data_IF_082456661262
#
_entry.id   IF_082456661262
#
_cell.length_a   1.000
_cell.length_b   1.000
_cell.length_c   1.000
_cell.angle_alpha   90.00
_cell.angle_beta   90.00
_cell.angle_gamma   90.00
#
_symmetry.space_group_name_H-M   'P 1'
#
loop_
_entity.id
_entity.type
_entity.pdbx_description
1 polymer ?
#
# COMPACT_ATOMS: atom_id res chain seq x y z
N UNK A 1 -18.08 -7.70 -30.06
CA UNK A 1 -17.39 -6.31 -29.49
C UNK A 1 -18.32 -5.44 -28.09
N UNK A 2 -17.03 -6.01 -27.28
CA UNK A 2 -18.10 -4.96 -25.83
C UNK A 2 -18.14 -3.63 -25.63
N UNK A 3 -19.40 -3.32 -25.12
CA UNK A 3 -19.96 -1.61 -25.30
C UNK A 3 -18.57 -0.57 -24.58
N UNK A 4 -18.15 -1.37 -23.40
CA UNK A 4 -16.64 -0.86 -22.79
C UNK A 4 -15.90 -0.21 -24.03
N UNK A 5 -15.34 -1.34 -24.85
CA UNK A 5 -14.19 -0.92 -26.03
C UNK A 5 -14.56 -0.01 -26.97
N UNK A 6 -16.14 -0.03 -27.18
CA UNK A 6 -16.36 1.11 -27.93
C UNK A 6 -16.25 2.13 -27.31
N UNK A 7 -16.79 2.42 -26.34
CA UNK A 7 -16.94 3.76 -25.09
C UNK A 7 -15.32 4.06 -25.08
N UNK A 8 -14.56 3.33 -24.82
CA UNK A 8 -13.40 3.64 -24.60
C UNK A 8 -12.26 3.99 -26.27
N UNK A 9 -12.81 3.79 -27.28
CA UNK A 9 -12.40 4.00 -28.94
C UNK A 9 -13.24 5.57 -28.99
N UNK A 10 -14.54 5.81 -28.38
CA UNK A 10 -15.22 6.56 -29.34
C UNK A 10 -14.41 8.05 -28.12
N UNK A 11 -14.45 7.99 -26.82
CA UNK A 11 -13.26 8.73 -26.14
C UNK A 11 -12.01 9.06 -26.58
N UNK A 12 -11.32 8.04 -27.08
CA UNK A 12 -9.46 8.57 -27.67
C UNK A 12 -9.68 8.82 -29.09
N UNK A 13 -10.88 8.85 -29.49
CA UNK A 13 -11.04 9.52 -30.87
C UNK A 13 -11.77 11.15 -30.94
N UNK A 14 -11.59 11.57 -29.79
CA UNK A 14 -12.05 12.58 -29.35
C UNK A 14 -11.04 13.85 -29.76
N UNK A 15 -11.86 15.27 -30.76
CA UNK A 15 -10.80 16.06 -30.81
C UNK A 15 -9.96 17.24 -30.06
N UNK A 16 -9.90 16.72 -28.57
CA UNK A 16 -9.52 17.45 -27.70
C UNK A 16 -8.58 16.56 -26.41
N UNK A 17 -7.87 15.19 -27.34
CA UNK A 17 -7.38 13.91 -26.71
C UNK A 17 -5.90 14.45 -27.25
N UNK A 18 -5.04 15.19 -26.47
CA UNK A 18 -3.28 15.14 -26.07
C UNK A 18 -3.27 13.69 -25.89
N UNK A 19 -2.24 13.17 -26.77
CA UNK A 19 -1.46 11.69 -26.67
C UNK A 19 -0.69 11.84 -25.50
N UNK A 20 0.20 13.09 -24.98
CA UNK A 20 1.07 13.28 -24.02
C UNK A 20 0.14 13.90 -22.57
N UNK A 21 -0.77 13.81 -22.19
CA UNK A 21 -1.89 14.19 -21.16
C UNK A 21 -1.98 12.75 -20.24
N UNK A 22 -0.91 13.13 -18.96
CA UNK A 22 -0.95 12.29 -17.87
C UNK A 22 -2.46 12.01 -17.43
N UNK A 23 -3.44 11.30 -18.21
CA UNK A 23 -4.79 11.40 -17.12
C UNK A 23 -4.56 10.64 -15.76
N UNK A 24 -5.13 11.51 -14.88
CA UNK A 24 -5.39 11.04 -13.32
C UNK A 24 -6.57 10.30 -13.57
N UNK A 25 -6.81 8.72 -13.37
CA UNK A 25 -7.61 8.37 -14.10
C UNK A 25 -8.80 8.45 -12.99
N UNK A 26 -8.62 8.68 -11.43
CA UNK A 26 -9.48 9.11 -10.29
C UNK A 26 -10.64 10.47 -11.14
N UNK A 27 -10.02 11.37 -11.52
CA UNK A 27 -10.03 12.53 -12.00
C UNK A 27 -10.87 12.56 -13.48
N UNK A 28 -10.79 11.74 -14.01
CA UNK A 28 -11.57 11.89 -15.71
C UNK A 28 -12.83 11.00 -15.83
N UNK A 29 -13.04 10.37 -14.42
CA UNK A 29 -14.74 9.84 -14.61
C UNK A 29 -13.84 8.06 -15.49
N UNK A 30 -12.83 7.94 -15.71
CA UNK A 30 -12.31 7.31 -15.99
C UNK A 30 -12.45 5.27 -15.72
N UNK A 31 -12.48 5.76 -14.53
CA UNK A 31 -12.83 4.23 -13.30
C UNK A 31 -13.19 3.54 -13.75
N UNK A 32 -14.74 3.81 -14.32
CA UNK A 32 -15.40 2.66 -15.18
C UNK A 32 -15.04 1.90 -16.21
N UNK A 33 -13.96 3.21 -17.39
CA UNK A 33 -13.83 2.38 -18.29
C UNK A 33 -12.20 1.69 -18.22
N UNK A 34 -11.87 2.27 -17.15
CA UNK A 34 -10.72 1.27 -16.66
C UNK A 34 -11.22 -0.21 -16.15
N UNK A 35 -11.86 -0.41 -15.28
CA UNK A 35 -12.76 -1.13 -14.81
C UNK A 35 -12.85 -2.56 -15.99
N UNK A 36 -13.73 -1.78 -16.81
CA UNK A 36 -13.67 -2.26 -18.33
C UNK A 36 -12.73 -2.74 -19.04
N UNK A 37 -12.03 -2.23 -19.17
CA UNK A 37 -11.15 -2.11 -20.42
C UNK A 37 -9.69 -3.01 -19.79
N UNK A 38 -9.37 -2.78 -18.91
CA UNK A 38 -8.51 -3.10 -17.64
C UNK A 38 -7.69 -4.48 -18.29
N UNK A 39 -7.67 -4.91 -19.46
CA UNK A 39 -6.07 -5.26 -19.27
C UNK A 39 -5.27 -4.39 -19.34
N UNK A 40 -4.00 -4.41 -18.94
CA UNK A 40 -2.78 -3.61 -18.49
C UNK A 40 -2.63 -3.38 -20.09
N UNK A 41 -2.20 -4.40 -21.14
CA UNK A 41 -2.28 -4.15 -22.31
C UNK A 41 -3.20 -3.50 -23.07
N UNK A 42 -4.24 -2.99 -22.49
CA UNK A 42 -4.79 -2.05 -23.58
C UNK A 42 -5.07 -1.16 -23.32
N UNK A 43 -4.55 -0.37 -21.86
CA UNK A 43 -4.20 0.87 -21.31
C UNK A 43 -2.61 1.20 -22.44
N UNK A 44 -2.10 0.20 -22.30
CA UNK A 44 -0.67 0.52 -23.30
C UNK A 44 -1.18 0.65 -24.54
N UNK A 45 -1.77 0.32 -24.96
CA UNK A 45 -2.03 0.08 -26.38
C UNK A 45 -3.01 1.49 -26.67
N UNK A 46 -3.29 2.96 -25.42
CA UNK A 46 -4.20 4.09 -25.95
C UNK A 46 -3.05 4.55 -25.60
N UNK A 47 -1.29 4.39 -25.44
CA UNK A 47 -0.81 5.41 -24.57
C UNK A 47 -1.09 6.04 -23.07
N UNK A 48 -2.36 5.70 -22.20
CA UNK A 48 -2.39 5.81 -21.66
C UNK A 48 -1.98 5.65 -20.02
N UNK A 49 -1.20 5.89 -19.11
CA UNK A 49 -0.28 5.62 -18.33
C UNK A 49 -1.19 6.15 -16.70
N UNK A 50 -0.88 5.55 -15.80
CA UNK A 50 -1.28 6.37 -14.57
C UNK A 50 -0.07 6.95 -14.65
N UNK A 51 -0.49 7.87 -13.57
CA UNK A 51 0.96 9.10 -12.97
C UNK A 51 1.55 7.92 -11.79
N UNK A 52 2.75 8.72 -12.12
CA UNK A 52 3.71 8.07 -10.86
C UNK A 52 3.09 8.14 -9.45
N UNK A 53 2.61 7.76 -8.51
CA UNK A 53 2.43 7.62 -7.24
C UNK A 53 3.35 6.78 -6.12
N UNK A 54 3.53 5.48 -6.08
CA UNK A 54 4.08 4.65 -4.88
C UNK A 54 5.46 5.38 -5.13
N UNK A 55 6.24 4.85 -4.14
CA UNK A 55 7.64 4.95 -4.12
C UNK A 55 8.50 3.98 -3.30
N UNK A 56 9.26 3.56 -3.44
CA UNK A 56 10.44 2.37 -3.46
C UNK A 56 11.74 2.60 -2.35
N UNK A 57 12.17 2.22 -1.63
CA UNK A 57 13.31 2.38 -0.86
C UNK A 57 13.79 1.15 -0.52
N UNK A 58 15.33 1.12 0.09
CA UNK A 58 16.02 -0.18 0.79
C UNK A 58 16.79 -1.00 0.02
N UNK A 59 16.63 -2.13 0.67
CA UNK A 59 17.74 -3.36 0.08
C UNK A 59 17.30 -4.16 -1.17
N UNK A 60 16.87 -3.00 -2.09
CA UNK A 60 16.30 -3.52 -3.62
C UNK A 60 17.58 -2.93 -4.62
N UNK A 61 17.34 -4.07 -5.64
CA UNK A 61 17.78 -3.77 -6.99
C UNK A 61 17.13 -4.20 -7.84
N UNK A 62 16.82 -3.42 -8.87
CA UNK A 62 16.19 -3.98 -10.44
C UNK A 62 16.65 -3.44 -11.30
N UNK A 63 16.04 -3.90 -12.68
CA UNK A 63 16.15 -3.17 -13.91
C UNK A 63 14.54 -2.21 -14.25
N UNK A 64 15.02 -1.41 -14.82
CA UNK A 64 13.77 -1.13 -15.60
C UNK A 64 14.40 0.26 -16.71
N UNK A 65 13.53 -0.43 -18.13
CA UNK A 65 13.93 -0.13 -19.45
C UNK A 65 15.47 0.34 -19.31
N UNK A 66 16.34 -0.84 -19.03
CA UNK A 66 17.64 -1.05 -19.41
C UNK A 66 18.12 -1.08 -18.06
N UNK A 67 17.96 0.33 -17.78
CA UNK A 67 18.90 0.66 -16.13
C UNK A 67 18.68 0.20 -14.81
N UNK A 68 19.76 -0.44 -14.36
CA UNK A 68 20.24 -1.08 -13.29
C UNK A 68 19.95 0.12 -12.04
N UNK A 69 18.37 0.04 -10.81
CA UNK A 69 18.05 0.80 -9.70
C UNK A 69 18.26 0.43 -8.73
N UNK A 70 19.37 1.03 -8.27
CA UNK A 70 19.89 0.70 -6.74
C UNK A 70 18.55 1.17 -5.69
N UNK A 71 18.35 1.11 -5.03
CA UNK A 71 17.31 1.54 -4.24
C UNK A 71 17.63 2.21 -2.68
N UNK A 72 18.68 1.53 -2.17
CA UNK A 72 19.46 1.96 -1.74
C UNK A 72 19.93 3.18 -1.59
N UNK A 73 20.51 4.03 -2.78
CA UNK A 73 21.20 5.21 -3.80
C UNK A 73 19.88 6.29 -4.22
N UNK A 74 18.77 6.28 -3.27
CA UNK A 74 17.60 6.94 -3.32
C UNK A 74 16.81 8.07 -2.69
N UNK A 75 17.70 8.20 -1.58
CA UNK A 75 17.58 9.31 -1.11
C UNK A 75 16.30 9.19 0.36
N UNK A 76 15.61 9.89 0.62
CA UNK A 76 14.44 10.25 1.21
C UNK A 76 13.13 9.72 0.31
N UNK A 77 13.25 10.49 -0.40
CA UNK A 77 12.16 10.27 -1.59
C UNK A 77 11.71 9.06 -2.25
N UNK A 78 12.95 8.16 -2.32
CA UNK A 78 12.95 6.75 -2.74
C UNK A 78 12.99 6.69 -4.82
N UNK A 79 12.80 5.82 -5.03
CA UNK A 79 12.71 5.73 -6.41
C UNK A 79 10.67 5.89 -6.80
N UNK A 80 10.34 6.46 -7.45
CA UNK A 80 8.99 6.22 -7.88
C UNK A 80 8.74 4.78 -8.80
N UNK A 81 7.74 4.18 -8.53
CA UNK A 81 7.41 2.70 -8.95
C UNK A 81 6.78 3.20 -10.18
N UNK A 82 7.39 2.68 -11.43
CA UNK A 82 7.23 2.93 -12.65
C UNK A 82 6.06 2.36 -12.84
N UNK A 83 5.08 3.21 -13.86
CA UNK A 83 3.39 3.09 -14.25
C UNK A 83 3.35 1.71 -14.74
N UNK A 84 4.51 1.32 -15.13
CA UNK A 84 4.87 -0.04 -16.52
C UNK A 84 5.63 -1.20 -15.66
N UNK A 85 5.05 -0.64 -14.08
CA UNK A 85 5.43 -2.32 -13.46
C UNK A 85 5.74 -3.29 -13.63
N UNK A 86 5.12 -3.80 -14.59
CA UNK A 86 5.15 -5.25 -16.02
C UNK A 86 6.62 -5.11 -16.25
N UNK A 87 7.50 -4.18 -16.54
CA UNK A 87 8.68 -4.09 -17.37
C UNK A 87 9.58 -4.07 -16.57
N UNK A 88 9.45 -3.72 -15.05
CA UNK A 88 10.70 -4.21 -14.25
C UNK A 88 11.00 -5.38 -13.75
N UNK A 89 12.18 -5.79 -14.05
CA UNK A 89 12.97 -6.92 -14.01
C UNK A 89 13.89 -7.32 -13.15
N UNK A 90 14.69 -8.76 -12.99
CA UNK A 90 15.99 -8.68 -12.26
C UNK A 90 16.32 -8.26 -11.01
N UNK A 91 14.74 -8.14 -10.40
CA UNK A 91 14.87 -7.97 -8.68
C UNK A 91 15.52 -8.60 -7.62
N UNK A 92 16.34 -8.06 -6.78
CA UNK A 92 17.12 -8.90 -5.80
C UNK A 92 17.57 -8.06 -4.98
N UNK A 93 18.07 -8.74 -3.84
CA UNK A 93 18.59 -7.90 -2.68
C UNK A 93 18.25 -9.00 -1.68
N UNK A 94 19.21 -8.47 -0.33
CA UNK A 94 19.36 -9.04 0.53
C UNK A 94 18.51 -8.56 2.03
N UNK A 95 17.16 -8.25 1.37
CA UNK A 95 16.10 -7.65 2.52
C UNK A 95 15.37 -8.85 3.03
N UNK A 96 15.26 -9.06 4.31
CA UNK A 96 14.90 -10.15 4.94
C UNK A 96 12.84 -9.90 4.86
N UNK A 97 12.35 -8.88 4.55
CA UNK A 97 10.88 -8.66 4.93
C UNK A 97 10.68 -7.28 4.05
N UNK A 98 9.39 -7.01 3.50
CA UNK A 98 8.74 -6.02 2.78
C UNK A 98 7.78 -5.06 3.69
N UNK A 99 8.44 -3.90 3.93
CA UNK A 99 7.49 -2.75 4.76
C UNK A 99 6.56 -1.94 4.22
N UNK A 100 5.57 -2.83 3.93
CA UNK A 100 4.29 -1.69 3.18
C UNK A 100 3.51 -0.51 4.34
N UNK A 101 4.24 0.52 3.42
CA UNK A 101 3.56 1.90 4.65
C UNK A 101 2.78 2.41 4.02
N UNK A 102 1.26 2.97 4.78
CA UNK A 102 0.51 3.66 4.40
C UNK A 102 0.66 5.38 3.87
N UNK A 103 1.53 5.43 4.49
CA UNK A 103 1.53 7.11 4.49
C UNK A 103 3.04 7.65 4.15
N UNK A 104 2.90 8.42 3.18
CA UNK A 104 4.09 9.04 2.94
C UNK A 104 5.42 9.66 4.04
N UNK A 105 4.75 10.51 5.13
CA UNK A 105 5.51 11.00 5.91
C UNK A 105 6.35 9.95 6.64
N UNK A 106 5.72 8.27 7.03
CA UNK A 106 6.22 7.70 7.92
C UNK A 106 7.16 6.75 7.10
N UNK A 107 7.09 7.17 5.57
CA UNK A 107 7.77 6.14 4.41
C UNK A 107 9.28 7.33 4.77
N UNK A 108 8.99 8.48 4.43
CA UNK A 108 9.99 9.54 4.21
C UNK A 108 10.76 9.46 5.36
N UNK A 109 10.37 9.12 7.17
CA UNK A 109 10.49 9.27 8.07
C UNK A 109 11.67 7.86 7.97
N UNK A 110 11.13 7.15 7.72
CA UNK A 110 12.20 5.77 7.64
C UNK A 110 13.08 5.82 6.94
N UNK A 111 13.11 6.40 5.65
CA UNK A 111 14.02 6.20 4.42
C UNK A 111 15.15 7.46 5.05
N UNK A 112 14.83 8.57 5.69
CA UNK A 112 15.83 9.56 6.34
C UNK A 112 16.65 8.77 7.06
N UNK A 113 16.20 8.19 7.69
CA UNK A 113 16.39 7.27 9.04
C UNK A 113 17.37 6.11 8.63
N UNK A 114 17.79 5.65 7.56
CA UNK A 114 18.11 4.59 6.71
C UNK A 114 17.58 3.59 7.06
N UNK A 115 16.32 2.87 7.79
CA UNK A 115 15.91 2.01 8.86
C UNK A 115 16.45 0.71 7.90
N UNK A 116 16.40 0.55 6.98
CA UNK A 116 16.89 -0.32 5.94
C UNK A 116 18.48 -0.82 6.40
N UNK A 117 19.12 -0.34 6.53
CA UNK A 117 20.46 -0.61 7.35
C UNK A 117 20.91 -1.61 8.14
N UNK A 118 20.21 -0.82 9.23
CA UNK A 118 19.48 -1.83 10.93
C UNK A 118 18.52 -2.85 10.36
N UNK A 119 17.83 -2.70 9.53
CA UNK A 119 16.66 -4.13 9.66
C UNK A 119 16.77 -4.39 8.04
N UNK A 120 17.27 -5.29 7.77
CA UNK A 120 17.62 -5.46 6.29
C UNK A 120 16.11 -5.82 5.50
N UNK A 121 15.27 -4.63 4.49
CA UNK A 121 13.73 -4.48 4.01
C UNK A 121 14.24 -3.94 2.71
N UNK A 122 13.33 -3.73 2.60
CA UNK A 122 12.57 -2.88 1.33
C UNK A 122 11.22 -2.56 1.95
N UNK A 123 11.20 -0.85 1.77
CA UNK A 123 10.16 0.05 2.45
C UNK A 123 9.30 0.44 0.99
N UNK A 124 8.11 0.35 1.13
CA UNK A 124 7.13 0.78 -0.29
C UNK A 124 5.70 1.74 0.72
N UNK A 125 5.44 2.61 -0.76
CA UNK A 125 4.31 3.35 0.00
C UNK A 125 3.63 3.33 -1.43
N UNK A 126 2.30 3.70 -1.13
CA UNK A 126 1.28 3.66 -2.13
C UNK A 126 0.46 5.27 -1.72
N UNK A 127 1.57 6.00 -0.66
CA UNK A 127 0.99 7.03 -0.53
C UNK A 127 -0.59 7.30 0.13
N UNK A 128 -1.03 6.32 0.38
CA UNK A 128 -2.88 5.88 0.79
C UNK A 128 -3.05 5.05 0.32
N UNK A 129 -4.50 4.90 -0.80
CA UNK A 129 -5.12 4.00 -1.61
C UNK A 129 -4.44 3.18 -2.63
N UNK A 130 -3.91 2.28 -2.55
CA UNK A 130 -2.69 1.71 -3.37
C UNK A 130 -3.68 1.62 -4.62
N UNK A 131 -2.50 2.10 -6.11
CA UNK A 131 -2.45 2.28 -7.04
C UNK A 131 -2.08 0.90 -7.82
N UNK A 132 -2.43 0.47 -8.77
CA UNK A 132 -2.39 -0.48 -9.59
C UNK A 132 -0.93 -1.03 -10.00
N UNK A 133 -0.24 0.26 -10.61
CA UNK A 133 1.34 -0.10 -10.38
C UNK A 133 1.91 -0.15 -9.11
N UNK A 134 1.63 0.12 -8.11
CA UNK A 134 2.20 -0.34 -6.59
C UNK A 134 1.70 -1.48 -6.27
N UNK A 135 0.46 -2.04 -6.86
CA UNK A 135 0.07 -3.40 -5.91
C UNK A 135 0.87 -4.24 -7.17
N UNK A 136 0.82 -4.31 -7.91
CA UNK A 136 2.06 -5.17 -9.32
C UNK A 136 3.42 -4.80 -9.08
N UNK A 137 3.88 -3.95 -8.59
CA UNK A 137 5.06 -3.74 -8.21
C UNK A 137 5.45 -4.79 -6.94
N UNK A 138 4.63 -4.55 -5.78
CA UNK A 138 4.72 -5.38 -4.71
C UNK A 138 4.28 -6.89 -4.82
N UNK A 139 3.26 -7.43 -5.33
CA UNK A 139 3.00 -8.64 -5.92
C UNK A 139 4.29 -9.42 -6.40
N UNK A 140 4.80 -8.47 -7.60
CA UNK A 140 5.72 -9.30 -7.98
C UNK A 140 7.37 -9.08 -7.39
N UNK A 141 7.24 -7.91 -6.84
CA UNK A 141 8.41 -8.34 -5.55
C UNK A 141 8.55 -9.23 -4.62
N UNK A 142 7.05 -9.18 -4.23
CA UNK A 142 6.97 -10.74 -3.18
C UNK A 142 7.49 -12.33 -3.89
N UNK A 143 6.87 -12.06 -4.78
CA UNK A 143 6.99 -13.65 -5.34
C UNK A 143 8.84 -13.49 -6.07
N UNK A 144 9.43 -12.40 -6.60
CA UNK A 144 10.64 -12.75 -6.84
C UNK A 144 11.65 -12.67 -5.82
N UNK A 145 11.57 -12.04 -4.35
CA UNK A 145 12.32 -12.40 -3.20
C UNK A 145 11.80 -13.05 -2.50
N UNK A 146 10.42 -13.83 -2.43
CA UNK A 146 9.80 -14.54 -1.18
C UNK A 146 10.02 -14.44 0.12
N UNK A 147 10.05 -12.91 0.51
CA UNK A 147 9.77 -12.87 1.80
C UNK A 147 8.54 -11.93 2.19
N UNK A 148 8.44 -11.89 3.66
CA UNK A 148 7.28 -11.43 3.87
C UNK A 148 7.06 -10.07 3.72
N UNK A 149 5.57 -10.18 3.55
CA UNK A 149 5.08 -8.70 3.85
C UNK A 149 4.40 -8.14 5.14
N UNK A 150 4.90 -7.12 5.56
CA UNK A 150 4.41 -6.45 7.16
C UNK A 150 3.94 -5.35 6.61
N UNK A 151 2.82 -4.86 7.05
CA UNK A 151 2.00 -3.69 6.82
C UNK A 151 1.76 -2.55 8.00
N UNK A 152 2.22 -1.51 7.88
CA UNK A 152 2.09 -0.37 8.88
C UNK A 152 1.30 0.84 8.36
N UNK A 153 -0.18 1.01 8.96
CA UNK A 153 -1.08 1.17 8.53
C UNK A 153 -1.58 2.13 9.40
N UNK A 154 -2.48 3.15 9.79
CA UNK A 154 -3.56 3.59 11.04
C UNK A 154 -4.17 2.80 11.50
N UNK A 155 -4.42 3.20 13.08
CA UNK A 155 -5.21 2.10 13.53
C UNK A 155 -6.78 2.77 13.41
N UNK A 156 -7.42 2.16 12.45
CA UNK A 156 -8.70 2.92 11.98
C UNK A 156 -9.09 2.09 10.90
N UNK A 157 -10.41 1.94 10.46
CA UNK A 157 -10.87 1.00 9.46
C UNK A 157 -10.67 0.91 8.28
N UNK A 158 -10.15 2.18 7.89
CA UNK A 158 -9.68 2.36 6.22
C UNK A 158 -8.24 2.41 6.33
N UNK A 159 -7.22 1.94 7.35
CA UNK A 159 -6.09 1.13 7.31
C UNK A 159 -6.22 -0.31 6.91
N UNK A 160 -6.94 -0.52 7.65
CA UNK A 160 -7.98 -2.21 7.19
C UNK A 160 -8.32 -2.45 5.87
N UNK A 161 -9.22 -1.14 5.71
CA UNK A 161 -9.66 -1.04 3.95
C UNK A 161 -8.74 -0.94 3.21
N UNK A 162 -7.01 -0.26 3.15
CA UNK A 162 -6.09 -0.50 2.63
C UNK A 162 -5.59 -1.81 2.29
N UNK A 163 -5.41 -2.36 3.05
CA UNK A 163 -4.49 -3.56 3.03
C UNK A 163 -5.84 -4.89 2.62
N UNK A 164 -6.82 -4.70 3.13
CA UNK A 164 -7.40 -5.36 2.04
C UNK A 164 -7.46 -5.24 0.56
N UNK A 165 -7.33 -4.38 0.07
CA UNK A 165 -6.86 -3.89 -1.16
C UNK A 165 -6.06 -4.78 -2.23
N UNK A 166 -5.04 -4.37 -1.26
CA UNK A 166 -3.42 -5.66 -0.98
C UNK A 166 -3.69 -6.53 -1.11
N UNK A 167 -4.74 -7.44 -0.59
CA UNK A 167 -4.39 -8.78 0.33
C UNK A 167 -5.90 -9.37 -1.41
N UNK A 168 -6.90 -8.49 -1.39
CA UNK A 168 -8.27 -9.04 -2.13
C UNK A 168 -7.94 -8.65 -3.29
N UNK A 169 -7.68 -7.77 -3.48
CA UNK A 169 -7.94 -6.59 -5.29
C UNK A 169 -9.22 -5.87 -5.03
N UNK A 170 -9.40 -4.90 -5.52
CA UNK A 170 -10.46 -4.06 -6.09
C UNK A 170 -11.63 -4.65 -6.64
N UNK A 171 -12.64 -5.11 -5.94
CA UNK A 171 -14.33 -5.96 -6.62
C UNK A 171 -14.13 -5.09 -8.18
N UNK A 172 -13.97 -3.87 -8.66
CA UNK A 172 -13.82 -3.14 -10.20
C UNK A 172 -12.64 -3.43 -10.74
N UNK A 173 -11.44 -4.39 -10.43
CA UNK A 173 -10.61 -4.98 -10.79
C UNK A 173 -10.53 -6.85 -10.64
N UNK A 174 -11.72 -7.68 -10.46
CA UNK A 174 -11.44 -8.81 -10.03
C UNK A 174 -10.98 -9.42 -11.43
N UNK A 175 -10.68 -9.11 -12.56
CA UNK A 175 -10.42 -10.64 -13.47
C UNK A 175 -8.84 -10.10 -13.75
N UNK A 176 -7.96 -9.17 -12.94
CA UNK A 176 -6.60 -9.24 -12.57
C UNK A 176 -6.18 -9.64 -11.44
N UNK A 177 -7.05 -10.20 -10.87
CA UNK A 177 -6.44 -10.35 -8.99
C UNK A 177 -5.36 -10.76 -8.75
N UNK A 178 -5.47 -12.11 -9.72
CA UNK A 178 -4.12 -12.96 -9.26
C UNK A 178 -2.87 -12.43 -9.92
N UNK A 179 -2.58 -10.93 -10.40
CA UNK A 179 -1.45 -10.16 -10.58
C UNK A 179 -1.49 -9.27 -9.69
N UNK A 180 -2.19 -8.67 -8.65
CA UNK A 180 -2.56 -7.31 -8.47
C UNK A 180 -2.57 -8.14 -6.81
N UNK A 181 -2.54 -8.72 -6.43
CA UNK A 181 -3.53 -9.02 -5.07
C UNK A 181 -1.70 -9.90 -3.79
N UNK A 182 -1.78 -9.53 -2.69
CA UNK A 182 -0.85 -10.23 -2.36
C UNK A 182 -1.29 -10.78 -0.82
N UNK A 183 -2.28 -11.71 -0.59
CA UNK A 183 -3.13 -11.93 0.35
C UNK A 183 -2.69 -12.55 1.56
N UNK A 184 -1.17 -12.76 1.52
CA UNK A 184 -1.07 -12.89 2.82
C UNK A 184 0.14 -12.26 3.39
N UNK A 185 -0.37 -10.51 3.05
CA UNK A 185 0.28 -9.54 4.03
C UNK A 185 -0.58 -10.28 5.45
N UNK A 186 0.97 -9.42 6.39
CA UNK A 186 1.27 -9.44 7.83
C UNK A 186 0.51 -8.40 8.47
N UNK A 187 -0.48 -7.63 9.69
CA UNK A 187 -0.98 -6.78 10.01
C UNK A 187 0.07 -6.61 11.50
N UNK A 188 1.09 -5.55 10.74
CA UNK A 188 2.10 -4.99 11.85
C UNK A 188 1.85 -3.84 12.96
N UNK A 189 1.38 -3.29 12.54
CA UNK A 189 0.66 -2.10 12.99
C UNK A 189 0.29 -0.74 12.28
N UNK A 190 -0.36 0.46 12.99
CA UNK A 190 -0.78 0.27 14.23
C UNK A 190 -1.87 -0.35 14.05
N UNK A 191 -1.79 -1.30 15.54
CA UNK A 191 -3.15 -1.66 16.34
C UNK A 191 -3.41 -1.49 17.37
N UNK A 192 -5.04 -1.52 17.32
CA UNK A 192 -5.66 -1.06 18.78
C UNK A 192 -5.36 -1.39 19.67
N UNK A 193 -4.56 -2.21 19.84
CA UNK A 193 -3.93 -3.02 20.94
C UNK A 193 -2.80 -2.12 21.21
N UNK A 194 -2.09 -2.00 20.00
CA UNK A 194 -0.51 -1.08 20.52
C UNK A 194 -1.04 0.42 21.34
N UNK A 195 -1.97 1.06 21.14
CA UNK A 195 -2.37 2.32 21.86
C UNK A 195 -1.93 2.39 23.20
N UNK A 196 -2.59 0.72 23.88
CA UNK A 196 -2.22 0.65 25.53
C UNK A 196 -1.01 0.19 25.46
N UNK A 197 -0.47 -0.57 24.94
CA UNK A 197 0.92 -1.42 24.81
C UNK A 197 2.16 -0.17 24.78
N UNK A 198 1.90 0.53 24.02
CA UNK A 198 2.93 1.74 24.12
C UNK A 198 2.55 2.75 24.36
N UNK A 199 1.49 2.71 25.58
CA UNK A 199 1.03 3.83 26.29
C UNK A 199 1.20 5.11 25.36
N UNK A 200 0.39 5.43 24.20
CA UNK A 200 -0.03 6.48 23.12
C UNK A 200 -0.76 7.61 23.98
N UNK A 201 -0.84 8.70 24.07
CA UNK A 201 -0.96 9.37 25.16
C UNK A 201 -3.04 9.84 24.58
N UNK A 202 -4.04 10.17 25.41
CA UNK A 202 -5.13 10.25 25.10
C UNK A 202 -5.25 11.62 24.37
N UNK A 203 -4.84 12.58 24.11
CA UNK A 203 -4.54 13.77 23.47
C UNK A 203 -4.45 13.00 22.20
N UNK A 204 -3.60 11.65 21.57
CA UNK A 204 -3.02 11.26 20.33
C UNK A 204 -4.05 10.21 19.59
N UNK A 205 -5.04 10.32 20.69
CA UNK A 205 -6.25 8.88 20.12
C UNK A 205 -7.33 9.93 19.81
N UNK A 206 -7.93 9.59 18.82
CA UNK A 206 -9.41 9.95 17.98
C UNK A 206 -10.11 9.61 18.25
N UNK A 207 -11.32 9.83 18.73
CA UNK A 207 -12.77 9.29 18.85
C UNK A 207 -13.18 9.01 17.41
N UNK A 208 -14.05 7.53 17.22
CA UNK A 208 -14.32 6.99 15.75
C UNK A 208 -15.70 7.66 15.58
N UNK A 209 -15.67 8.19 14.24
CA UNK A 209 -16.84 9.10 13.79
C UNK A 209 -17.85 7.47 13.62
N UNK A 210 -19.34 7.79 13.75
CA UNK A 210 -20.52 7.12 12.94
C UNK A 210 -20.21 6.49 11.76
N UNK A 211 -19.41 6.73 10.56
CA UNK A 211 -19.07 6.30 9.45
C UNK A 211 -17.60 5.50 9.83
N UNK A 212 -16.97 5.79 10.52
CA UNK A 212 -15.82 5.00 10.66
C UNK A 212 -16.24 3.61 11.63
N UNK A 213 -17.57 3.47 12.26
CA UNK A 213 -17.82 2.56 13.30
C UNK A 213 -18.77 1.59 12.49
N UNK A 214 -19.62 2.32 10.89
CA UNK A 214 -19.82 1.52 9.94
C UNK A 214 -18.87 0.83 9.64
N UNK A 215 -17.92 1.53 8.70
CA UNK A 215 -17.06 0.87 8.46
C UNK A 215 -16.22 -0.46 9.29
N UNK A 216 -15.98 -0.13 10.38
CA UNK A 216 -15.35 -1.44 10.97
C UNK A 216 -16.42 -2.51 11.17
N UNK A 217 -17.91 -2.04 11.51
CA UNK A 217 -18.98 -3.30 11.43
C UNK A 217 -18.51 -4.07 10.01
N UNK A 218 -18.39 -3.42 9.03
CA UNK A 218 -18.10 -4.27 8.08
C UNK A 218 -17.16 -4.77 7.71
N UNK A 219 -15.92 -4.10 7.98
CA UNK A 219 -14.51 -5.03 7.12
C UNK A 219 -14.39 -6.54 8.77
N UNK A 220 -15.29 -6.22 10.11
CA UNK A 220 -14.95 -7.17 10.68
C UNK A 220 -16.13 -8.54 10.23
N UNK A 221 -16.81 -8.42 8.92
CA UNK A 221 -17.48 -9.61 7.87
C UNK A 221 -16.58 -9.76 7.14
N UNK A 222 -15.63 -9.26 7.09
CA UNK A 222 -14.76 -9.54 5.97
C UNK A 222 -13.94 -11.06 5.85
N UNK A 223 -14.17 -11.32 4.89
CA UNK A 223 -13.69 -13.22 4.85
C UNK A 223 -11.69 -12.78 5.25
N UNK A 224 -11.05 -12.06 4.94
CA UNK A 224 -9.87 -12.22 5.00
C UNK A 224 -9.58 -11.58 6.86
N UNK A 225 -10.54 -11.39 7.57
CA UNK A 225 -10.24 -10.88 9.11
C UNK A 225 -11.14 -12.11 9.53
N UNK A 226 -11.92 -12.52 9.06
CA UNK A 226 -12.50 -13.52 10.07
C UNK A 226 -11.89 -15.27 9.81
N UNK A 227 -10.98 -15.02 8.67
CA UNK A 227 -10.16 -15.96 8.96
C UNK A 227 -8.77 -16.47 9.79
N UNK A 228 -8.56 -15.03 10.53
CA UNK A 228 -7.42 -14.48 11.27
C UNK A 228 -8.26 -14.25 12.60
N UNK A 229 -8.48 -15.54 14.01
CA UNK A 229 -8.87 -14.77 14.88
C UNK A 229 -8.55 -13.61 15.73
N UNK A 230 -6.78 -13.08 15.44
CA UNK A 230 -6.11 -12.12 15.90
C UNK A 230 -7.01 -10.82 15.25
N UNK A 231 -7.07 -10.44 13.83
CA UNK A 231 -8.08 -9.29 13.56
C UNK A 231 -8.96 -9.26 14.02
N UNK A 232 -9.72 -10.37 14.47
CA UNK A 232 -10.99 -9.97 14.41
C UNK A 232 -10.91 -9.74 15.94
N UNK A 233 -9.98 -9.82 17.17
CA UNK A 233 -9.92 -9.63 18.19
C UNK A 233 -9.62 -8.12 18.19
N UNK A 234 -8.85 -7.43 17.53
CA UNK A 234 -8.60 -6.29 17.16
C UNK A 234 -9.21 -4.99 16.52
N UNK A 235 -9.86 -5.75 15.53
CA UNK A 235 -11.07 -5.10 14.80
C UNK A 235 -12.25 -4.77 16.42
N UNK A 236 -12.69 -6.11 16.93
CA UNK A 236 -13.87 -5.80 18.15
C UNK A 236 -13.27 -4.95 19.05
N UNK A 237 -12.14 -4.73 19.64
CA UNK A 237 -11.27 -3.81 20.45
C UNK A 237 -11.40 -2.03 19.63
N UNK A 238 -11.14 -2.18 18.53
CA UNK A 238 -11.70 -0.68 18.26
C UNK A 238 -12.47 -0.46 17.98
N UNK A 239 -13.75 -1.19 17.39
CA UNK A 239 -15.48 -0.90 17.47
C UNK A 239 -15.91 -0.83 18.89
N UNK A 240 -15.01 -1.49 20.03
CA UNK A 240 -15.92 -0.95 21.48
C UNK A 240 -15.19 -0.28 22.29
N UNK A 241 -13.82 0.05 21.76
CA UNK A 241 -13.45 1.42 22.41
C UNK A 241 -13.54 2.56 21.57
N UNK A 242 -14.11 2.46 20.68
CA UNK A 242 -14.74 3.90 19.57
C UNK A 242 -13.54 4.30 19.25
N UNK A 243 -12.26 4.02 19.46
CA UNK A 243 -10.80 4.73 19.38
C UNK A 243 -10.24 4.48 18.27
N UNK A 244 -9.67 5.20 17.51
CA UNK A 244 -8.45 5.17 16.42
C UNK A 244 -7.25 5.64 16.76
N UNK A 245 -6.74 5.64 15.83
CA UNK A 245 -5.36 6.42 16.15
C UNK A 245 -4.23 6.36 14.79
N UNK A 246 -3.55 7.53 14.47
CA UNK A 246 -3.00 7.34 13.21
C UNK A 246 -1.47 7.08 13.45
N UNK A 247 -0.79 6.57 12.62
CA UNK A 247 0.61 6.66 12.62
C UNK A 247 1.36 7.73 13.38
N UNK A 248 1.05 9.10 13.03
CA UNK A 248 1.91 9.90 13.47
C UNK A 248 1.67 9.99 15.19
N UNK A 249 0.32 9.22 15.59
CA UNK A 249 0.67 9.34 17.24
C UNK A 249 1.72 8.84 17.96
N UNK A 250 2.32 7.96 17.71
CA UNK A 250 3.92 7.52 17.68
C UNK A 250 5.31 8.24 17.98
N UNK A 251 4.95 9.47 17.38
CA UNK A 251 5.66 10.71 16.95
C UNK A 251 5.57 11.78 18.89
N UNK A 252 4.66 11.15 19.85
CA UNK A 252 4.15 12.28 20.69
C UNK A 252 5.33 11.85 21.77
N UNK A 253 6.52 11.03 21.56
CA UNK A 253 7.49 10.20 21.77
C UNK A 253 9.00 10.67 21.26
N UNK A 254 8.69 11.78 20.03
CA UNK A 254 9.81 12.32 19.41
C UNK A 254 9.68 11.75 17.90
N UNK A 255 10.13 12.41 17.23
CA UNK A 255 10.18 11.92 15.61
C UNK A 255 10.91 10.36 15.41
N UNK A 256 11.56 10.13 16.30
CA UNK A 256 12.16 8.77 16.21
C UNK A 256 11.88 7.78 16.47
N UNK A 257 10.86 8.19 17.49
CA UNK A 257 9.95 6.80 17.93
C UNK A 257 9.40 5.55 17.33
N UNK A 258 9.52 6.00 16.47
CA UNK A 258 8.67 4.92 15.16
C UNK A 258 10.02 4.09 14.90
N UNK A 259 11.14 4.47 14.40
CA UNK A 259 12.50 3.68 13.39
C UNK A 259 12.89 3.54 14.61
N UNK A 260 13.06 4.44 15.93
CA UNK A 260 14.07 3.35 17.01
C UNK A 260 13.85 2.64 18.32
N UNK A 261 12.31 2.95 18.43
CA UNK A 261 11.77 1.81 19.20
C UNK A 261 10.37 1.13 18.77
N UNK A 262 9.31 1.75 18.23
CA UNK A 262 8.22 1.18 17.76
C UNK A 262 8.66 -0.32 16.79
N UNK A 263 8.77 0.09 15.65
CA UNK A 263 9.26 -0.74 15.26
C UNK A 263 10.02 -1.98 15.21
N UNK A 264 11.57 -1.60 16.17
CA UNK A 264 12.18 -2.07 16.79
C UNK A 264 11.49 -3.45 17.03
N UNK A 265 11.01 -3.05 18.47
CA UNK A 265 10.32 -3.69 19.43
C UNK A 265 9.38 -4.45 18.99
N UNK A 266 8.25 -4.45 17.67
CA UNK A 266 7.74 -5.15 17.08
C UNK A 266 8.75 -6.35 16.17
N UNK A 267 9.74 -5.57 15.89
CA UNK A 267 10.29 -6.87 14.74
C UNK A 267 11.07 -7.97 15.80
N UNK A 268 11.69 -7.25 16.64
CA UNK A 268 12.28 -8.54 17.55
C UNK A 268 11.21 -9.61 18.43
N UNK A 269 10.37 -9.14 18.53
CA UNK A 269 9.12 -10.19 19.19
C UNK A 269 8.52 -10.82 18.45
N UNK A 270 8.60 -10.44 17.18
CA UNK A 270 7.63 -11.50 16.14
C UNK A 270 6.29 -10.51 16.58
N UNK A 271 6.12 -9.75 16.54
CA UNK A 271 4.88 -9.56 16.99
C UNK A 271 4.29 -8.53 15.63
N UNK A 272 3.73 -9.54 14.92
CA UNK A 272 2.57 -8.93 13.62
C UNK A 272 1.38 -10.43 13.74
N UNK A 273 0.29 -10.28 13.04
CA UNK A 273 -0.89 -11.37 12.87
C UNK A 273 -1.07 -11.52 11.45
#
# INVERSE_FOLDING_TARGET
MDAAAAAVKAWATRPAFEPDATVNAHRAGLGACYGAAARLEFAGSLNVVASEKGVVVGRLIFDDDGDTIDCTKMGVGGKAIPPTADRVSNMRGDAEFILLIEKDAAFMRLAEDRFYNRFPCVIITAKGQPDVATRLFLSKLKRDLRIPVLALVDADPYGLKIISVYMQGSKNMAFDSANLTTPDIKWLGVRPSDLDKFKIPEQCRLEMSQKDMETGAHMLKEEFIQQNPEWVKEVELMLRTKTKAEIQALSSYGFQYLSEVYLPLKLQQGDWI
#
